data_IF_304683585555
#
_entry.id   IF_304683585555
#
_cell.length_a   1.000
_cell.length_b   1.000
_cell.length_c   1.000
_cell.angle_alpha   90.00
_cell.angle_beta   90.00
_cell.angle_gamma   90.00
#
_symmetry.space_group_name_H-M   'P 1'
#
loop_
_entity.id
_entity.type
_entity.pdbx_description
1 polymer ?
#
# COMPACT_ATOMS: atom_id res chain seq x y z
N UNK A 1 5.50 -12.42 -20.78
CA UNK A 1 4.40 -11.98 -21.59
C UNK A 1 5.28 -10.48 -22.15
N UNK A 2 4.82 -10.61 -23.90
CA UNK A 2 5.38 -9.66 -24.79
C UNK A 2 4.22 -8.74 -24.26
N UNK A 3 4.70 -7.45 -23.59
CA UNK A 3 3.57 -5.96 -23.63
C UNK A 3 4.08 -5.34 -24.88
N UNK A 4 2.92 -5.22 -25.01
CA UNK A 4 2.46 -4.59 -26.25
C UNK A 4 2.19 -3.13 -25.98
N UNK A 5 2.37 -2.00 -26.70
CA UNK A 5 2.20 -0.68 -26.70
C UNK A 5 0.18 -0.78 -26.68
N UNK A 6 -0.08 0.02 -26.20
CA UNK A 6 -1.82 0.47 -26.57
C UNK A 6 -1.94 0.63 -27.70
N UNK A 7 -3.31 0.59 -28.41
CA UNK A 7 -3.21 1.17 -29.95
C UNK A 7 -3.63 2.73 -29.94
N UNK A 8 -4.27 3.27 -28.60
CA UNK A 8 -4.52 4.89 -27.91
C UNK A 8 -3.60 5.16 -26.92
N UNK A 9 -2.60 4.89 -26.54
CA UNK A 9 -1.89 5.20 -25.55
C UNK A 9 -1.98 6.50 -24.53
N UNK A 10 -2.98 6.16 -23.40
CA UNK A 10 -2.88 7.46 -22.31
C UNK A 10 -1.68 7.53 -21.36
N UNK A 11 -0.82 8.41 -21.40
CA UNK A 11 0.20 8.35 -20.28
C UNK A 11 -0.57 8.47 -18.79
N UNK A 12 -0.27 8.17 -17.93
CA UNK A 12 -0.84 8.73 -16.10
C UNK A 12 -0.25 8.90 -15.34
N UNK A 13 0.48 10.13 -15.81
CA UNK A 13 1.63 10.53 -15.57
C UNK A 13 1.89 12.10 -15.54
N UNK A 14 2.02 12.97 -15.16
CA UNK A 14 2.42 14.01 -15.33
C UNK A 14 4.00 14.31 -16.07
N UNK A 15 4.17 15.46 -16.88
CA UNK A 15 5.13 15.29 -17.30
C UNK A 15 5.85 16.86 -17.14
N UNK A 16 6.45 16.91 -16.30
CA UNK A 16 7.17 18.21 -16.40
C UNK A 16 8.95 17.87 -16.52
N UNK A 17 9.76 19.60 -17.19
CA UNK A 17 10.63 19.92 -17.70
C UNK A 17 11.70 19.98 -16.76
N UNK A 18 12.40 19.07 -16.19
CA UNK A 18 13.34 19.20 -14.71
C UNK A 18 14.58 20.38 -15.72
N UNK A 19 15.36 19.69 -16.44
CA UNK A 19 16.89 20.46 -16.85
C UNK A 19 16.65 20.26 -18.84
N UNK A 20 17.38 20.60 -19.14
CA UNK A 20 17.52 20.76 -20.62
C UNK A 20 17.78 19.32 -21.24
N UNK A 21 17.99 18.50 -20.39
CA UNK A 21 18.15 17.11 -21.01
C UNK A 21 17.51 16.01 -20.57
N UNK A 22 16.60 16.24 -18.98
CA UNK A 22 16.12 15.36 -18.29
C UNK A 22 14.33 16.03 -18.15
N UNK A 23 13.90 15.10 -18.41
CA UNK A 23 12.42 15.28 -17.96
C UNK A 23 11.43 14.31 -16.43
N UNK A 24 11.14 14.59 -16.01
CA UNK A 24 10.27 14.22 -14.81
C UNK A 24 8.80 13.46 -15.42
N UNK A 25 8.72 12.27 -15.07
CA UNK A 25 7.15 11.80 -14.89
C UNK A 25 6.74 11.76 -13.27
N UNK A 26 5.53 12.49 -12.95
CA UNK A 26 5.38 12.26 -11.81
C UNK A 26 3.70 11.31 -11.70
N UNK A 27 3.60 10.73 -11.31
CA UNK A 27 2.04 9.60 -10.88
C UNK A 27 1.99 9.52 -9.61
N UNK A 28 1.14 10.59 -8.87
CA UNK A 28 1.00 10.38 -7.47
C UNK A 28 2.04 10.93 -6.90
N UNK A 29 2.73 9.76 -6.03
CA UNK A 29 3.22 10.23 -5.04
C UNK A 29 5.20 9.82 -5.93
N UNK A 30 5.31 8.71 -7.10
CA UNK A 30 6.08 8.29 -7.47
C UNK A 30 6.63 9.24 -8.56
N UNK A 31 7.98 9.35 -8.66
CA UNK A 31 8.93 10.45 -9.61
C UNK A 31 9.65 9.49 -10.34
N UNK A 32 9.93 9.22 -11.71
CA UNK A 32 10.56 8.92 -12.03
C UNK A 32 11.08 10.26 -12.97
N UNK A 33 12.59 9.99 -13.21
CA UNK A 33 13.46 11.15 -13.97
C UNK A 33 13.49 9.70 -15.41
N UNK A 34 13.65 10.55 -16.37
CA UNK A 34 13.43 10.21 -17.65
C UNK A 34 14.73 10.76 -18.92
N UNK A 35 15.40 10.39 -19.12
CA UNK A 35 16.59 10.71 -20.32
C UNK A 35 16.39 10.26 -21.63
N UNK A 36 16.08 10.99 -22.65
CA UNK A 36 16.34 11.08 -23.72
C UNK A 36 17.40 9.83 -24.01
N UNK A 37 17.17 8.92 -25.08
CA UNK A 37 18.40 8.04 -25.90
C UNK A 37 19.03 8.64 -26.88
N UNK A 38 20.37 8.58 -27.11
CA UNK A 38 21.21 9.07 -27.62
C UNK A 38 21.02 9.67 -29.25
N UNK A 39 19.82 9.02 -29.64
CA UNK A 39 19.17 9.76 -31.17
C UNK A 39 17.80 10.18 -31.09
N UNK A 40 17.28 10.34 -29.81
CA UNK A 40 15.95 11.48 -29.67
C UNK A 40 16.21 12.29 -28.48
N UNK A 41 16.09 13.89 -28.76
CA UNK A 41 16.17 14.98 -27.92
C UNK A 41 15.56 15.08 -26.87
N UNK A 42 15.50 15.69 -25.47
CA UNK A 42 14.67 15.71 -24.81
C UNK A 42 13.34 16.34 -24.82
N UNK A 43 13.28 17.37 -26.33
CA UNK A 43 12.38 18.39 -26.84
C UNK A 43 11.39 17.05 -27.38
N UNK A 44 11.82 15.82 -28.23
CA UNK A 44 11.21 15.29 -28.98
C UNK A 44 10.37 14.20 -27.92
N UNK A 45 11.15 13.27 -26.91
CA UNK A 45 10.81 12.53 -26.16
C UNK A 45 9.35 13.41 -24.95
N UNK A 46 10.09 14.60 -24.95
CA UNK A 46 8.71 15.47 -24.28
C UNK A 46 7.36 15.37 -24.79
N UNK A 47 7.92 16.02 -26.65
CA UNK A 47 6.55 16.17 -27.05
C UNK A 47 6.20 14.82 -27.32
N UNK A 48 6.68 13.54 -27.43
CA UNK A 48 5.57 12.31 -27.58
C UNK A 48 5.07 11.99 -26.33
N UNK A 49 5.93 11.74 -24.64
CA UNK A 49 5.19 11.59 -23.69
C UNK A 49 3.79 12.65 -22.95
N UNK A 50 3.80 13.77 -23.99
CA UNK A 50 2.67 15.41 -23.59
C UNK A 50 1.55 14.84 -24.95
N UNK A 51 1.94 14.19 -25.82
CA UNK A 51 1.13 13.48 -26.97
C UNK A 51 0.22 12.42 -27.03
N UNK A 52 1.22 11.41 -25.85
CA UNK A 52 0.59 10.51 -25.36
C UNK A 52 -0.60 10.38 -24.12
N UNK A 53 -2.01 11.15 -24.84
CA UNK A 53 -2.91 11.96 -24.21
C UNK A 53 -4.24 10.81 -24.55
N UNK A 54 -3.93 9.71 -25.04
CA UNK A 54 -5.60 9.10 -25.52
C UNK A 54 -6.18 8.81 -26.16
N UNK A 55 -6.19 10.05 -27.12
CA UNK A 55 -6.89 10.17 -28.07
C UNK A 55 -6.40 9.77 -29.44
N UNK A 56 -4.85 10.15 -29.50
CA UNK A 56 -4.19 9.78 -30.78
C UNK A 56 -3.75 8.31 -30.64
N UNK A 57 -3.47 7.30 -31.95
CA UNK A 57 -3.05 5.92 -32.43
C UNK A 57 -0.95 6.83 -32.33
N UNK A 58 -0.42 5.63 -32.33
CA UNK A 58 0.95 5.75 -32.27
C UNK A 58 1.41 6.29 -33.63
N UNK A 59 0.74 6.19 -34.63
CA UNK A 59 0.85 6.33 -36.02
C UNK A 59 0.78 8.10 -35.85
N UNK A 60 -0.58 8.66 -35.25
CA UNK A 60 -0.61 10.45 -35.66
C UNK A 60 0.20 10.97 -34.58
N UNK A 61 0.35 10.04 -33.27
CA UNK A 61 1.63 10.58 -32.62
C UNK A 61 3.37 10.77 -33.19
N UNK A 62 3.35 9.95 -34.36
CA UNK A 62 4.44 9.54 -34.89
C UNK A 62 4.62 10.84 -36.13
N UNK A 63 3.22 10.94 -36.57
CA UNK A 63 3.20 12.00 -36.99
C UNK A 63 3.27 13.54 -37.06
N UNK A 64 2.71 13.54 -35.64
CA UNK A 64 2.57 14.60 -34.70
C UNK A 64 4.10 15.26 -34.13
N UNK A 65 4.60 14.28 -33.79
CA UNK A 65 5.91 14.67 -33.32
C UNK A 65 7.22 14.24 -34.49
N UNK A 66 7.36 13.97 -35.43
CA UNK A 66 8.18 13.27 -36.30
C UNK A 66 9.30 12.25 -35.44
N UNK A 67 8.51 11.56 -34.65
CA UNK A 67 9.55 10.13 -34.00
C UNK A 67 8.94 8.82 -34.64
N UNK A 68 9.78 8.23 -35.06
CA UNK A 68 9.70 7.02 -36.24
C UNK A 68 8.59 6.10 -35.26
N UNK A 69 7.81 5.08 -35.83
CA UNK A 69 6.64 4.89 -34.98
C UNK A 69 7.36 3.30 -34.34
N UNK A 70 8.71 2.63 -34.74
CA UNK A 70 9.67 2.23 -33.78
C UNK A 70 10.50 2.58 -32.72
N UNK A 71 10.84 3.81 -32.93
CA UNK A 71 11.18 4.72 -32.13
C UNK A 71 10.20 4.99 -30.94
N UNK A 72 9.16 5.30 -31.52
CA UNK A 72 8.05 5.69 -30.48
C UNK A 72 7.89 4.26 -29.67
N UNK A 73 7.56 2.44 -29.93
CA UNK A 73 7.52 1.94 -29.04
C UNK A 73 8.86 1.74 -28.15
N UNK A 74 10.22 1.91 -28.31
CA UNK A 74 10.85 2.57 -27.54
C UNK A 74 10.85 2.98 -26.09
N UNK A 75 10.55 4.74 -26.58
CA UNK A 75 10.18 5.07 -25.71
C UNK A 75 8.97 4.86 -24.58
N UNK A 76 7.85 4.18 -25.09
CA UNK A 76 6.90 4.48 -24.16
C UNK A 76 7.04 2.61 -23.62
N UNK A 77 7.63 1.73 -23.73
CA UNK A 77 7.65 0.35 -23.32
C UNK A 77 8.71 0.53 -21.78
N UNK A 78 9.43 1.25 -21.38
CA UNK A 78 9.56 1.91 -20.22
C UNK A 78 8.14 2.06 -19.13
N UNK A 79 7.17 3.15 -19.73
CA UNK A 79 6.23 3.42 -18.96
C UNK A 79 5.12 2.16 -19.43
N UNK A 80 5.39 1.54 -20.61
CA UNK A 80 4.30 0.38 -19.60
C UNK A 80 4.77 -0.76 -19.23
N UNK A 81 6.12 -1.08 -18.82
CA UNK A 81 6.31 -1.68 -17.95
C UNK A 81 5.72 -1.09 -16.96
N UNK A 82 6.38 0.20 -16.30
CA UNK A 82 5.87 1.00 -14.70
C UNK A 82 4.49 0.75 -15.03
N UNK A 83 3.49 0.50 -15.68
CA UNK A 83 2.17 0.81 -15.55
C UNK A 83 1.33 2.12 -15.34
N UNK A 84 2.55 2.76 -16.44
CA UNK A 84 1.82 4.27 -16.58
C UNK A 84 1.04 4.51 -17.96
N UNK A 85 0.99 3.61 -19.00
CA UNK A 85 0.18 3.38 -19.80
C UNK A 85 -0.99 2.99 -19.61
N UNK A 86 -2.00 3.94 -20.18
CA UNK A 86 -3.62 3.46 -20.30
C UNK A 86 -4.35 3.18 -21.64
N UNK A 87 -4.52 1.78 -22.33
CA UNK A 87 -5.69 1.96 -23.74
C UNK A 87 -6.82 2.48 -23.83
N UNK A 88 -6.82 3.54 -24.26
CA UNK A 88 -8.39 4.17 -24.94
C UNK A 88 -8.80 3.91 -26.33
N UNK A 89 -7.96 2.72 -26.85
CA UNK A 89 -8.80 2.52 -28.54
C UNK A 89 -10.00 1.98 -28.42
N UNK A 90 -10.49 1.23 -26.91
CA UNK A 90 -11.86 1.14 -26.72
C UNK A 90 -13.02 2.04 -26.26
N UNK A 91 -13.61 2.99 -26.82
CA UNK A 91 -14.51 3.74 -26.45
C UNK A 91 -15.51 3.13 -25.19
N UNK A 92 -15.97 1.87 -25.34
CA UNK A 92 -17.06 1.14 -24.45
C UNK A 92 -16.76 0.64 -23.56
N UNK A 93 -15.35 0.19 -23.02
CA UNK A 93 -14.04 0.42 -22.25
C UNK A 93 -13.21 1.08 -21.25
N UNK A 94 -13.54 0.41 -19.73
CA UNK A 94 -12.71 1.37 -19.06
C UNK A 94 -11.15 0.80 -19.02
N UNK A 95 -9.68 1.34 -19.24
CA UNK A 95 -8.20 1.07 -18.91
C UNK A 95 -8.40 0.61 -17.40
N UNK A 96 -7.46 -0.80 -17.69
CA UNK A 96 -7.29 -1.50 -15.93
C UNK A 96 -6.92 -0.15 -14.79
N UNK A 97 -5.74 0.31 -16.07
CA UNK A 97 -4.18 1.24 -15.26
C UNK A 97 -4.93 1.97 -14.96
N UNK A 98 -5.82 2.71 -15.82
CA UNK A 98 -6.69 4.43 -15.58
C UNK A 98 -7.74 4.24 -14.25
N UNK A 99 -8.03 3.02 -14.69
CA UNK A 99 -8.84 3.15 -13.24
C UNK A 99 -8.18 2.68 -11.79
N UNK A 100 -7.28 1.91 -11.69
CA UNK A 100 -6.19 2.08 -10.59
C UNK A 100 -5.58 3.26 -10.08
N UNK A 101 -5.13 4.02 -11.06
CA UNK A 101 -4.56 5.41 -11.08
C UNK A 101 -5.72 6.27 -10.24
N UNK A 102 -6.85 6.35 -10.77
CA UNK A 102 -7.75 6.76 -10.22
C UNK A 102 -7.90 6.59 -8.66
N UNK A 103 -7.56 5.44 -8.24
CA UNK A 103 -8.11 4.68 -7.43
C UNK A 103 -7.39 5.13 -6.02
N UNK A 104 -5.90 4.86 -6.65
CA UNK A 104 -4.30 5.57 -6.25
C UNK A 104 -4.70 6.94 -5.49
N UNK A 105 -5.20 7.84 -6.44
CA UNK A 105 -4.78 9.18 -6.36
C UNK A 105 -5.67 9.72 -5.11
N UNK A 106 -7.11 9.10 -5.07
CA UNK A 106 -8.04 9.28 -3.77
C UNK A 106 -7.60 8.77 -2.76
N UNK A 107 -7.49 7.35 -3.09
CA UNK A 107 -7.04 6.83 -1.77
C UNK A 107 -5.79 7.52 -1.53
N UNK A 108 -4.46 8.03 -1.45
CA UNK A 108 -3.49 8.33 -1.65
C UNK A 108 -3.74 10.05 -0.41
N UNK A 109 -4.57 10.52 -1.38
CA UNK A 109 -4.92 11.88 -0.65
C UNK A 109 -5.73 11.94 0.35
N UNK A 110 -7.00 10.72 0.94
CA UNK A 110 -7.69 10.82 1.72
C UNK A 110 -6.43 9.59 3.01
N UNK A 111 -5.86 9.20 2.30
CA UNK A 111 -4.35 8.46 3.56
C UNK A 111 -3.84 9.89 4.42
N UNK A 112 -3.66 10.76 3.25
CA UNK A 112 -2.79 12.04 4.28
C UNK A 112 -3.95 12.73 5.35
N UNK A 113 -5.21 12.65 4.51
CA UNK A 113 -5.70 13.81 5.67
C UNK A 113 -6.43 12.81 6.61
N UNK A 114 -6.54 11.88 6.19
CA UNK A 114 -7.47 11.22 7.38
C UNK A 114 -6.81 9.99 8.36
N UNK A 115 -5.70 9.58 7.82
CA UNK A 115 -4.61 9.02 8.40
C UNK A 115 -3.22 9.70 9.19
N UNK A 116 -2.47 9.73 8.11
CA UNK A 116 -1.34 10.34 8.40
C UNK A 116 -0.90 11.97 9.27
N UNK A 117 -2.49 12.82 8.91
CA UNK A 117 -2.69 14.00 9.96
C UNK A 117 -3.87 13.72 10.77
N UNK A 118 -3.74 12.52 11.07
CA UNK A 118 -5.00 12.28 12.06
C UNK A 118 -4.31 11.54 13.44
N UNK A 119 -4.99 11.41 14.66
CA UNK A 119 -4.89 11.72 16.11
C UNK A 119 -4.22 10.62 16.64
N UNK A 120 -3.85 9.38 15.87
CA UNK A 120 -3.11 8.38 16.20
C UNK A 120 -1.84 8.89 15.64
N UNK A 121 -1.49 9.14 14.46
CA UNK A 121 -0.44 9.86 13.83
C UNK A 121 0.53 10.31 14.64
N UNK A 122 -0.27 11.91 14.71
CA UNK A 122 0.29 12.73 15.19
C UNK A 122 0.72 13.26 16.28
N UNK A 123 -0.17 12.26 17.50
CA UNK A 123 0.08 11.80 18.72
C UNK A 123 1.76 11.12 18.69
N UNK A 124 1.97 9.97 17.90
CA UNK A 124 3.38 9.55 18.19
C UNK A 124 4.37 10.28 17.41
N UNK A 125 4.10 11.02 16.63
CA UNK A 125 5.28 12.08 15.58
C UNK A 125 5.92 12.94 16.01
N UNK A 126 4.30 13.56 16.80
CA UNK A 126 4.94 15.03 17.49
C UNK A 126 5.08 15.22 18.99
N UNK A 127 4.85 14.12 19.53
CA UNK A 127 5.15 13.85 21.16
C UNK A 127 5.15 12.43 21.62
N UNK A 128 6.19 11.67 21.03
CA UNK A 128 6.02 10.28 21.26
C UNK A 128 6.56 9.97 22.52
N UNK A 129 7.11 10.67 23.34
CA UNK A 129 7.53 10.06 24.95
C UNK A 129 6.00 10.73 26.35
N UNK A 130 5.48 11.50 25.53
CA UNK A 130 3.51 11.44 26.18
C UNK A 130 2.98 10.58 26.20
N UNK A 131 3.09 9.51 24.60
CA UNK A 131 2.73 8.65 24.46
C UNK A 131 2.54 7.49 25.41
N UNK A 132 1.12 6.83 26.38
CA UNK A 132 0.94 5.97 26.77
C UNK A 132 1.74 4.60 25.84
N UNK A 133 3.38 3.84 27.22
CA UNK A 133 3.59 2.81 26.36
C UNK A 133 2.38 1.78 25.53
N UNK A 134 1.59 1.13 26.55
CA UNK A 134 0.47 0.14 25.56
C UNK A 134 -0.09 0.69 24.39
N UNK A 135 -0.07 1.93 23.87
CA UNK A 135 0.05 2.07 22.56
C UNK A 135 0.66 1.85 21.30
N UNK A 136 1.77 1.82 21.67
CA UNK A 136 3.07 1.19 20.63
C UNK A 136 2.89 -0.03 20.87
N UNK A 137 2.33 -0.75 21.99
CA UNK A 137 2.47 -2.34 22.14
C UNK A 137 0.95 -2.36 21.36
N UNK A 138 0.00 -1.93 21.49
CA UNK A 138 -1.26 -2.15 20.81
C UNK A 138 -1.58 -1.71 19.49
N UNK A 139 -0.45 -1.17 19.22
CA UNK A 139 -0.82 -1.03 17.63
C UNK A 139 -0.03 -2.28 16.64
N UNK A 140 1.41 -3.19 17.91
CA UNK A 140 2.02 -4.09 16.98
C UNK A 140 0.86 -5.36 17.86
N UNK A 141 0.07 -5.39 18.44
CA UNK A 141 -1.43 -6.44 18.87
C UNK A 141 -2.23 -6.66 17.70
N UNK A 142 -2.77 -5.15 17.54
CA UNK A 142 -3.82 -4.85 16.34
C UNK A 142 -3.33 -5.59 14.75
N UNK A 143 -1.80 -5.40 14.99
CA UNK A 143 -1.55 -5.14 13.90
C UNK A 143 -1.32 -6.86 13.75
N UNK A 144 -0.46 -7.68 14.31
CA UNK A 144 -0.81 -9.36 15.00
C UNK A 144 -1.91 -9.61 14.71
N UNK A 145 -2.98 -9.21 15.17
CA UNK A 145 -4.50 -9.34 14.82
C UNK A 145 -4.93 -9.36 13.46
N UNK A 146 -4.27 -8.50 12.18
CA UNK A 146 -4.59 -8.46 11.23
C UNK A 146 -3.71 -9.38 10.42
N UNK A 147 -2.53 -9.89 10.32
CA UNK A 147 -1.66 -10.24 10.23
C UNK A 147 -1.85 -11.84 10.13
N UNK A 148 -2.43 -12.64 11.22
CA UNK A 148 -2.92 -13.37 11.65
C UNK A 148 -4.20 -13.55 10.61
N UNK A 149 -4.77 -13.10 10.28
CA UNK A 149 -6.15 -13.78 9.56
C UNK A 149 -6.40 -13.07 8.03
N UNK A 150 -4.85 -12.57 7.79
CA UNK A 150 -4.58 -12.51 6.12
C UNK A 150 -5.26 -13.52 5.04
N UNK A 151 -5.35 -14.88 5.56
CA UNK A 151 -6.09 -15.62 4.90
C UNK A 151 -7.51 -15.14 4.86
N UNK A 152 -8.04 -14.72 5.83
CA UNK A 152 -9.56 -15.17 5.38
C UNK A 152 -10.31 -13.80 4.15
N UNK A 153 -8.92 -12.87 3.76
CA UNK A 153 -9.37 -11.63 2.92
C UNK A 153 -8.56 -12.51 1.28
N UNK A 154 -6.92 -12.81 1.59
CA UNK A 154 -6.18 -13.04 0.42
C UNK A 154 -6.40 -14.30 -0.35
N UNK A 155 -6.85 -15.26 0.06
CA UNK A 155 -7.21 -16.40 -0.02
C UNK A 155 -9.01 -16.03 -0.95
N UNK A 156 -9.13 -15.57 -0.66
CA UNK A 156 -10.73 -15.07 -1.78
C UNK A 156 -10.25 -14.98 -3.30
N UNK A 157 -9.16 -13.98 -2.96
CA UNK A 157 -9.04 -13.74 -4.57
C UNK A 157 -7.88 -14.86 -5.42
N UNK A 158 -8.06 -15.90 -4.81
CA UNK A 158 -7.07 -17.54 -5.89
C UNK A 158 -8.25 -18.07 -6.65
N UNK A 159 -9.58 -17.64 -5.80
CA UNK A 159 -10.77 -18.11 -7.14
C UNK A 159 -11.04 -16.67 -7.94
N UNK A 160 -10.58 -15.66 -8.04
CA UNK A 160 -11.22 -14.87 -8.73
C UNK A 160 -10.79 -15.17 -10.43
N UNK A 161 -11.84 -15.31 -11.25
CA UNK A 161 -12.22 -15.80 -12.72
C UNK A 161 -10.87 -15.07 -13.51
N UNK A 162 -9.68 -15.69 -14.26
CA UNK A 162 -8.58 -14.92 -14.63
C UNK A 162 -8.35 -15.11 -15.50
N UNK A 163 -7.00 -15.08 -15.86
CA UNK A 163 -6.26 -15.61 -16.47
C UNK A 163 -4.81 -16.16 -16.26
N UNK A 164 -4.25 -17.33 -17.01
CA UNK A 164 -3.42 -17.76 -16.02
C UNK A 164 -1.69 -17.25 -15.07
N UNK A 165 -1.64 -15.95 -15.60
CA UNK A 165 -1.00 -15.03 -15.57
C UNK A 165 -1.44 -14.02 -14.06
N UNK A 166 -2.51 -13.85 -13.86
CA UNK A 166 -3.60 -13.67 -12.72
C UNK A 166 -3.54 -14.40 -11.64
N UNK A 167 -3.81 -15.79 -11.81
CA UNK A 167 -4.13 -16.98 -11.18
C UNK A 167 -1.92 -17.35 -10.16
N UNK A 168 -1.36 -17.11 -11.42
CA UNK A 168 0.08 -17.54 -10.75
C UNK A 168 0.59 -15.99 -10.07
N UNK A 169 0.54 -14.79 -10.06
CA UNK A 169 0.39 -13.68 -9.00
C UNK A 169 -0.55 -13.86 -7.96
N UNK A 170 -1.44 -14.07 -8.05
CA UNK A 170 -2.56 -14.10 -6.76
C UNK A 170 -1.85 -15.10 -6.35
N UNK A 171 -1.40 -16.56 -6.42
CA UNK A 171 -0.95 -17.23 -5.79
C UNK A 171 0.92 -17.05 -4.75
N UNK A 172 1.35 -16.88 -5.91
CA UNK A 172 2.60 -16.05 -5.42
C UNK A 172 2.54 -14.92 -4.19
N UNK A 173 1.96 -14.07 -4.38
CA UNK A 173 0.98 -12.76 -2.95
C UNK A 173 0.79 -13.91 -2.34
N UNK A 174 0.03 -14.81 -2.21
CA UNK A 174 -0.41 -15.19 -1.20
C UNK A 174 0.41 -16.24 -0.05
N UNK A 175 1.23 -17.01 -1.09
CA UNK A 175 2.60 -17.47 -0.48
C UNK A 175 3.53 -16.81 0.53
N UNK A 176 3.77 -15.41 -0.10
CA UNK A 176 4.63 -14.46 0.57
C UNK A 176 3.83 -14.07 1.88
N UNK A 177 2.73 -13.95 1.76
CA UNK A 177 2.28 -13.43 2.94
C UNK A 177 1.97 -14.25 4.15
N UNK A 178 2.10 -15.62 3.65
CA UNK A 178 2.19 -16.94 4.99
C UNK A 178 2.95 -17.04 5.65
N UNK A 179 2.56 -16.70 7.02
CA UNK A 179 3.06 -16.46 8.15
C UNK A 179 3.92 -15.44 8.53
N UNK A 180 3.80 -14.12 8.21
CA UNK A 180 4.06 -13.17 8.72
C UNK A 180 4.01 -12.85 10.17
N UNK A 181 3.08 -13.10 10.65
CA UNK A 181 2.66 -12.90 12.10
C UNK A 181 3.44 -13.82 12.70
N UNK A 182 4.51 -15.07 12.33
CA UNK A 182 4.81 -15.98 13.56
C UNK A 182 6.51 -14.75 13.71
N UNK A 183 6.47 -13.35 12.71
CA UNK A 183 7.72 -12.18 12.80
C UNK A 183 7.14 -11.21 13.79
N UNK A 184 5.91 -11.16 14.49
CA UNK A 184 5.36 -10.39 15.04
C UNK A 184 5.48 -10.77 16.65
N UNK A 185 5.10 -12.24 16.44
CA UNK A 185 5.10 -12.78 17.68
C UNK A 185 6.42 -12.65 18.92
N UNK A 186 7.31 -13.00 17.98
CA UNK A 186 8.41 -12.66 18.49
C UNK A 186 8.64 -11.35 19.27
N UNK A 187 7.87 -10.89 19.13
CA UNK A 187 8.17 -9.06 19.57
C UNK A 187 7.33 -9.44 21.18
N UNK A 188 5.90 -9.99 21.08
CA UNK A 188 5.61 -10.42 22.10
C UNK A 188 5.80 -11.28 23.09
N UNK A 189 6.68 -12.14 22.75
CA UNK A 189 7.65 -13.34 23.55
C UNK A 189 8.36 -12.52 24.62
N UNK A 190 9.23 -11.19 23.75
CA UNK A 190 10.18 -10.68 24.76
C UNK A 190 9.52 -9.85 25.87
N UNK A 191 7.84 -9.35 26.24
CA UNK A 191 7.38 -9.06 26.66
C UNK A 191 6.55 -10.15 27.45
N UNK A 192 6.90 -11.44 27.81
CA UNK A 192 6.52 -12.62 27.83
C UNK A 192 4.68 -13.00 27.99
N UNK A 193 4.71 -12.48 26.94
CA UNK A 193 3.37 -12.96 26.12
C UNK A 193 3.15 -13.78 25.15
N UNK A 194 2.62 -14.82 25.38
CA UNK A 194 3.00 -16.23 24.26
C UNK A 194 2.17 -15.90 22.97
N UNK A 195 2.18 -17.19 22.38
CA UNK A 195 1.00 -17.03 20.83
C UNK A 195 -0.03 -17.32 21.40
N UNK A 196 -0.28 -18.24 22.49
CA UNK A 196 -1.74 -18.78 23.46
C UNK A 196 -2.65 -17.95 23.83
N UNK A 197 -1.34 -16.63 24.47
CA UNK A 197 -2.28 -15.13 24.72
C UNK A 197 -2.52 -14.48 23.62
N UNK A 198 -2.12 -14.07 22.89
CA UNK A 198 -2.28 -13.75 21.62
C UNK A 198 -3.63 -14.21 21.09
N UNK A 199 -3.54 -15.84 20.66
CA UNK A 199 -4.38 -16.64 20.22
C UNK A 199 -6.08 -16.22 20.75
N UNK A 200 -6.03 -16.04 21.97
CA UNK A 200 -6.64 -16.10 22.97
C UNK A 200 -7.04 -14.72 23.45
N UNK A 201 -6.78 -13.60 23.40
CA UNK A 201 -6.98 -12.58 22.64
C UNK A 201 -8.28 -12.12 22.25
N UNK A 202 -8.74 -11.01 22.48
CA UNK A 202 -9.58 -10.47 21.59
C UNK A 202 -9.41 -9.18 20.59
N UNK A 203 -9.30 -9.14 19.51
CA UNK A 203 -9.07 -7.56 18.43
C UNK A 203 -10.03 -6.51 19.23
N UNK A 204 -9.73 -5.34 19.23
CA UNK A 204 -10.20 -4.27 18.79
C UNK A 204 -11.68 -4.46 18.10
N UNK A 205 -12.54 -3.31 18.07
CA UNK A 205 -14.06 -4.02 17.12
C UNK A 205 -13.63 -3.16 15.78
N UNK A 206 -12.58 -1.91 15.50
CA UNK A 206 -12.34 -1.68 14.56
C UNK A 206 -11.36 -2.43 13.69
N UNK A 207 -10.56 -3.22 14.29
CA UNK A 207 -9.42 -3.90 13.75
C UNK A 207 -10.27 -5.03 12.86
N UNK A 208 -11.01 -5.49 14.06
CA UNK A 208 -12.14 -6.63 13.80
C UNK A 208 -13.18 -6.03 12.87
N UNK A 209 -13.61 -5.20 12.31
CA UNK A 209 -14.24 -4.61 11.18
C UNK A 209 -13.16 -4.05 10.35
N UNK A 210 -12.26 -3.95 10.19
CA UNK A 210 -11.08 -3.68 9.25
C UNK A 210 -11.14 -4.68 8.33
N UNK A 211 -10.64 -6.13 9.05
CA UNK A 211 -10.28 -7.16 8.61
C UNK A 211 -12.21 -7.88 8.12
N UNK A 212 -12.73 -7.68 8.91
CA UNK A 212 -14.42 -8.21 7.85
C UNK A 212 -14.50 -7.69 6.52
N UNK A 213 -14.59 -6.40 6.43
CA UNK A 213 -14.34 -5.30 5.39
C UNK A 213 -13.94 -5.82 4.59
N UNK A 214 -12.32 -6.36 4.50
CA UNK A 214 -11.27 -6.80 3.65
C UNK A 214 -11.95 -7.71 2.98
N UNK A 215 -12.39 -9.01 4.22
CA UNK A 215 -12.92 -9.96 3.55
C UNK A 215 -13.87 -9.97 3.23
N UNK A 216 -14.96 -9.10 3.04
CA UNK A 216 -16.40 -8.70 2.41
C UNK A 216 -15.59 -8.41 0.43
N UNK A 217 -15.16 -7.16 0.90
CA UNK A 217 -15.11 -6.84 -0.73
C UNK A 217 -13.92 -7.75 -1.56
N UNK A 218 -12.92 -8.89 -0.77
CA UNK A 218 -12.18 -9.94 -1.47
C UNK A 218 -13.27 -10.67 -2.09
N UNK A 219 -14.19 -11.29 -1.42
CA UNK A 219 -15.64 -12.04 -1.96
C UNK A 219 -16.32 -11.35 -2.95
N UNK A 220 -17.00 -10.18 -2.66
CA UNK A 220 -18.04 -9.40 -3.50
C UNK A 220 -17.43 -8.54 -4.32
N UNK A 221 -16.60 -7.93 -4.28
CA UNK A 221 -15.64 -7.19 -5.23
C UNK A 221 -14.33 -7.36 -5.46
N UNK A 222 -13.41 -8.62 -5.83
CA UNK A 222 -12.43 -8.80 -5.42
C UNK A 222 -11.68 -7.93 -6.06
N UNK A 223 -11.38 -7.23 -7.64
CA UNK A 223 -11.49 -5.91 -8.10
C UNK A 223 -11.15 -4.72 -7.05
N UNK A 224 -11.99 -4.52 -6.41
CA UNK A 224 -11.46 -3.40 -5.57
C UNK A 224 -10.63 -3.80 -4.02
N UNK A 225 -10.50 -5.40 -3.86
CA UNK A 225 -9.89 -5.31 -3.33
C UNK A 225 -8.13 -5.23 -3.80
N UNK A 226 -8.19 -5.88 -4.37
CA UNK A 226 -6.75 -6.01 -5.51
C UNK A 226 -6.40 -4.94 -5.30
N UNK A 227 -7.33 -3.48 -5.92
CA UNK A 227 -6.75 -2.26 -5.83
C UNK A 227 -6.32 -1.78 -4.63
N UNK A 228 -6.55 -2.51 -3.24
CA UNK A 228 -6.42 -1.98 -2.34
C UNK A 228 -5.12 -2.16 -1.55
N UNK A 229 -4.76 -3.49 -2.02
CA UNK A 229 -3.48 -4.81 -1.49
C UNK A 229 -2.54 -3.70 -1.42
N UNK A 230 -1.50 -3.00 -2.71
CA UNK A 230 -0.69 -2.65 -2.81
C UNK A 230 -0.64 -1.44 -2.26
N UNK A 231 -1.54 -0.32 -1.50
CA UNK A 231 -1.84 0.65 -0.70
C UNK A 231 -1.47 0.12 0.82
N UNK A 232 -1.71 -1.24 0.88
CA UNK A 232 -2.18 -1.55 1.93
C UNK A 232 -0.29 -1.44 2.48
N UNK A 233 0.40 -2.31 1.67
CA UNK A 233 1.45 -3.35 1.75
C UNK A 233 2.36 -2.18 1.42
N UNK A 234 2.20 -1.31 0.54
CA UNK A 234 3.52 -0.28 -0.23
C UNK A 234 3.74 0.91 0.26
N UNK A 235 2.26 1.35 0.82
CA UNK A 235 2.72 2.88 1.45
C UNK A 235 3.32 3.45 2.69
N UNK A 236 3.57 2.61 3.25
CA UNK A 236 3.93 2.43 5.04
C UNK A 236 5.27 2.10 4.91
N UNK A 237 5.56 1.78 3.74
CA UNK A 237 7.24 1.04 3.19
C UNK A 237 8.04 2.18 2.52
N UNK A 238 7.27 2.61 1.22
CA UNK A 238 8.20 2.86 0.24
C UNK A 238 7.89 4.72 0.20
N UNK A 239 7.91 5.37 1.35
CA UNK A 239 8.86 6.89 1.11
C UNK A 239 10.01 6.91 0.97
N UNK A 240 10.66 7.66 -0.34
CA UNK A 240 11.59 7.60 -0.74
C UNK A 240 12.32 9.16 0.09
N UNK A 241 11.34 9.67 1.31
CA UNK A 241 11.51 10.53 1.60
C UNK A 241 11.41 10.24 3.46
N UNK A 242 12.74 11.03 3.45
CA UNK A 242 13.15 10.43 5.11
C UNK A 242 11.96 9.84 6.40
N UNK A 243 11.03 9.47 5.91
CA UNK A 243 10.08 9.27 6.54
C UNK A 243 9.22 8.21 6.05
N UNK A 244 9.25 6.50 5.45
CA UNK A 244 8.57 5.64 5.77
C UNK A 244 7.58 5.49 7.23
N UNK A 245 6.83 5.67 6.60
CA UNK A 245 5.55 6.16 8.20
C UNK A 245 5.93 4.90 8.89
N UNK A 246 5.96 4.00 9.07
CA UNK A 246 6.20 2.73 9.44
C UNK A 246 7.59 2.60 10.28
N UNK A 247 8.69 3.31 9.33
CA UNK A 247 10.14 3.77 10.53
C UNK A 247 10.58 4.85 11.19
N UNK A 248 9.36 5.65 10.98
CA UNK A 248 8.51 6.96 11.95
C UNK A 248 8.09 5.99 12.98
N UNK A 249 7.05 5.05 12.88
CA UNK A 249 7.07 4.21 13.87
C UNK A 249 7.91 3.95 14.95
N UNK A 250 8.83 3.39 14.28
CA UNK A 250 9.71 2.58 15.20
C UNK A 250 10.65 3.27 15.61
N UNK A 251 11.08 4.99 14.84
CA UNK A 251 12.03 5.28 15.67
C UNK A 251 11.28 6.40 16.87
N UNK A 252 9.95 6.85 16.70
CA UNK A 252 9.08 7.23 17.85
C UNK A 252 9.18 6.00 18.74
N UNK A 253 8.90 4.80 18.81
CA UNK A 253 8.65 3.90 19.91
C UNK A 253 9.98 3.81 20.36
N UNK A 254 11.09 3.91 19.65
CA UNK A 254 12.44 4.40 20.32
C UNK A 254 12.81 5.28 21.31
N UNK A 255 12.09 6.45 20.75
CA UNK A 255 12.51 7.92 21.78
C UNK A 255 11.71 7.92 22.92
N UNK A 256 10.46 6.99 22.84
CA UNK A 256 9.52 6.59 24.19
C UNK A 256 10.16 5.62 24.90
N UNK A 257 11.26 5.30 24.95
CA UNK A 257 11.86 3.98 25.58
C UNK A 257 10.79 2.70 25.38
N UNK A 258 10.29 2.29 24.39
CA UNK A 258 9.83 1.36 23.83
C UNK A 258 11.05 0.53 24.12
N UNK A 259 10.91 -1.01 24.48
CA UNK A 259 11.74 -2.04 25.01
C UNK A 259 12.49 -2.17 23.65
N UNK A 260 13.63 -2.61 22.77
CA UNK A 260 14.49 -2.73 21.87
C UNK A 260 13.63 -4.44 21.43
N UNK A 261 13.93 -5.40 22.13
CA UNK A 261 13.14 -7.03 22.07
C UNK A 261 11.42 -6.81 21.93
N UNK A 262 10.89 -5.79 21.37
CA UNK A 262 9.51 -5.41 20.98
C UNK A 262 9.75 -5.00 19.34
N UNK A 263 10.61 -4.06 19.54
CA UNK A 263 10.87 -3.13 17.77
C UNK A 263 11.26 -3.48 16.93
N UNK A 264 12.32 -4.82 17.74
CA UNK A 264 12.99 -5.39 16.59
C UNK A 264 12.56 -6.08 15.54
N UNK A 265 11.53 -6.93 16.34
CA UNK A 265 10.72 -7.91 15.29
C UNK A 265 9.82 -7.13 14.36
N UNK A 266 9.32 -6.00 15.04
CA UNK A 266 8.90 -5.41 14.05
C UNK A 266 9.95 -4.63 12.40
N UNK A 267 10.51 -4.05 13.03
CA UNK A 267 11.97 -3.81 12.01
C UNK A 267 12.31 -4.91 11.11
N UNK A 268 12.10 -6.06 11.22
CA UNK A 268 12.07 -7.28 10.83
C UNK A 268 11.16 -7.65 9.92
N UNK A 269 10.14 -7.66 10.05
CA UNK A 269 8.79 -7.61 9.39
C UNK A 269 8.92 -6.25 8.36
N UNK A 270 9.04 -5.11 8.55
CA UNK A 270 9.05 -3.89 7.57
C UNK A 270 10.64 -4.58 6.33
N UNK A 271 11.34 -4.74 6.85
CA UNK A 271 12.54 -5.37 6.07
C UNK A 271 12.03 -6.64 4.91
N UNK A 272 11.65 -7.67 5.27
CA UNK A 272 10.84 -8.55 4.58
C UNK A 272 9.89 -7.96 3.77
N UNK A 273 9.09 -7.35 4.01
CA UNK A 273 7.93 -6.90 3.14
C UNK A 273 8.35 -6.06 2.07
N UNK A 274 9.32 -5.48 2.64
CA UNK A 274 10.25 -4.00 1.09
C UNK A 274 11.18 -4.79 0.66
N UNK A 275 11.43 -6.54 0.35
CA UNK A 275 12.39 -7.23 -0.15
C UNK A 275 11.24 -8.02 -1.22
N UNK A 276 10.25 -8.05 -0.80
CA UNK A 276 9.02 -8.73 -1.67
C UNK A 276 8.51 -7.62 -2.63
N UNK A 277 8.42 -6.22 -2.53
CA UNK A 277 8.02 -5.24 -4.07
C UNK A 277 6.72 -5.04 -4.19
N UNK A 278 6.04 -5.60 -2.82
CA UNK A 278 4.62 -5.87 -2.36
C UNK A 278 3.48 -4.37 -3.05
N UNK A 279 4.46 -3.34 -3.09
CA UNK A 279 3.73 -2.10 -3.64
C UNK A 279 3.49 -2.08 -5.01
N UNK A 280 4.39 -3.02 -5.42
CA UNK A 280 3.92 -3.31 -7.32
C UNK A 280 2.42 -4.09 -7.29
N UNK A 281 2.23 -5.03 -6.56
CA UNK A 281 1.19 -6.15 -6.84
C UNK A 281 -0.18 -5.51 -7.08
N UNK A 282 -0.47 -4.52 -6.83
CA UNK A 282 -1.56 -3.59 -7.50
C UNK A 282 -1.68 -3.67 -8.88
N UNK A 283 -0.47 -2.68 -9.49
CA UNK A 283 0.02 -2.36 -10.72
C UNK A 283 0.28 -3.38 -11.84
N UNK A 284 0.47 -4.91 -10.98
CA UNK A 284 0.81 -6.10 -11.88
C UNK A 284 -0.13 -6.68 -11.90
N UNK A 285 -1.40 -6.46 -11.19
CA UNK A 285 -2.79 -7.12 -11.44
C UNK A 285 -3.54 -6.16 -12.44
N UNK A 286 -3.63 -5.58 -12.13
CA UNK A 286 -4.30 -4.53 -13.33
C UNK A 286 -3.84 -4.12 -14.57
N UNK A 287 -2.04 -4.30 -14.87
CA UNK A 287 -1.76 -4.19 -16.09
C UNK A 287 -2.29 -5.49 -16.57
N UNK A 288 -2.72 -6.79 -16.29
CA UNK A 288 -2.79 -7.74 -16.92
C UNK A 288 -3.89 -8.55 -17.09
N UNK A 289 -5.43 -7.09 -16.51
CA UNK A 289 -6.36 -7.19 -16.93
C UNK A 289 -6.51 -7.04 -18.17
N UNK A 290 -7.76 -7.78 -18.72
CA UNK A 290 -8.52 -6.86 -19.75
C UNK A 290 -9.27 -6.18 -19.75
N UNK A 291 -9.60 -4.85 -20.64
CA UNK A 291 -10.32 -3.87 -21.09
C UNK A 291 -11.44 -4.00 -19.42
N UNK A 292 -11.85 -3.25 -18.97
CA UNK A 292 -12.83 -2.93 -17.89
C UNK A 292 -14.13 -2.73 -18.07
N UNK A 293 -15.47 -3.06 -18.04
CA UNK A 293 -17.15 -2.51 -17.97
C UNK A 293 -17.27 -0.68 -17.54
N UNK A 294 -17.80 -0.34 -18.40
CA UNK A 294 -17.51 1.41 -17.64
C UNK A 294 -18.35 0.96 -16.58
N UNK A 295 -18.03 2.11 -15.88
CA UNK A 295 -18.42 2.35 -14.70
C UNK A 295 -17.70 2.03 -13.40
N UNK A 296 -16.66 0.88 -13.77
CA UNK A 296 -15.57 0.26 -12.57
C UNK A 296 -14.93 1.09 -12.31
N UNK A 297 -14.55 2.25 -12.50
CA UNK A 297 -13.74 3.46 -12.04
C UNK A 297 -14.79 4.05 -11.06
N UNK A 298 -15.85 4.37 -11.30
CA UNK A 298 -16.66 5.32 -10.44
C UNK A 298 -17.10 4.18 -9.00
N UNK A 299 -17.34 2.97 -9.56
CA UNK A 299 -17.34 1.90 -8.40
C UNK A 299 -16.13 1.77 -7.77
N UNK A 300 -15.01 1.64 -7.78
CA UNK A 300 -14.10 1.86 -7.11
C UNK A 300 -13.78 2.54 -6.13
N UNK A 301 -13.76 4.14 -7.13
CA UNK A 301 -13.87 5.28 -6.06
C UNK A 301 -14.36 5.18 -5.30
N UNK A 302 -16.13 4.95 -5.48
CA UNK A 302 -16.95 5.15 -4.34
C UNK A 302 -16.30 4.70 -3.24
N UNK A 303 -15.71 3.07 -3.57
CA UNK A 303 -15.73 2.45 -2.25
C UNK A 303 -14.37 2.63 -1.35
N UNK A 304 -13.41 3.43 -2.42
CA UNK A 304 -11.93 3.86 -1.47
C UNK A 304 -12.25 5.02 -0.18
N UNK A 305 -13.25 5.81 -0.40
CA UNK A 305 -13.73 6.46 0.72
C UNK A 305 -13.88 5.99 1.82
N UNK A 306 -14.80 4.48 2.20
CA UNK A 306 -14.78 3.99 3.07
C UNK A 306 -14.27 2.83 3.38
N UNK A 307 -13.11 2.45 2.61
CA UNK A 307 -11.93 1.58 2.97
C UNK A 307 -10.81 2.50 4.05
N UNK A 308 -10.96 3.77 3.58
CA UNK A 308 -9.50 4.90 3.97
C UNK A 308 -10.49 5.40 5.16
N UNK A 309 -11.49 5.16 5.62
CA UNK A 309 -12.36 5.87 6.59
C UNK A 309 -12.22 4.92 7.41
N UNK A 310 -12.35 3.34 7.32
CA UNK A 310 -12.18 2.15 8.24
C UNK A 310 -10.82 1.90 8.44
N UNK A 311 -9.86 2.09 7.79
CA UNK A 311 -8.06 2.19 8.03
C UNK A 311 -8.23 3.01 9.01
N UNK A 312 -8.80 4.44 9.02
CA UNK A 312 -8.26 5.41 10.00
C UNK A 312 -8.87 4.73 11.32
N UNK A 313 -9.80 4.36 11.33
CA UNK A 313 -10.82 4.09 12.43
C UNK A 313 -9.62 2.92 13.47
N UNK A 314 -9.13 2.00 12.34
CA UNK A 314 -8.08 1.20 13.15
C UNK A 314 -7.43 1.24 13.82
N UNK A 315 -7.00 2.58 13.63
CA UNK A 315 -5.32 3.46 14.15
C UNK A 315 -6.06 4.50 15.17
N UNK A 316 -7.38 5.05 15.13
CA UNK A 316 -7.95 5.39 16.06
C UNK A 316 -8.59 4.92 17.14
N UNK A 317 -8.84 3.80 17.11
CA UNK A 317 -9.44 2.41 18.40
C UNK A 317 -8.09 2.28 18.78
N UNK A 318 -6.51 2.04 18.39
CA UNK A 318 -5.43 1.94 19.02
C UNK A 318 -5.39 3.03 20.18
N UNK A 319 -5.64 3.80 19.71
CA UNK A 319 -5.25 5.62 20.42
C UNK A 319 -5.97 5.00 21.62
N UNK A 320 -7.39 5.29 21.37
CA UNK A 320 -8.56 5.84 21.96
C UNK A 320 -8.33 4.31 23.47
N UNK A 321 -8.25 3.16 22.81
CA UNK A 321 -8.21 2.37 24.01
C UNK A 321 -7.14 1.55 24.56
N UNK A 322 -5.55 2.22 23.87
CA UNK A 322 -4.49 1.73 24.74
C UNK A 322 -3.56 3.04 25.54
N UNK A 323 -4.52 4.14 24.88
CA UNK A 323 -4.14 5.73 25.61
C UNK A 323 -4.73 5.44 26.78
N UNK A 324 -5.31 4.36 27.32
CA UNK A 324 -6.31 4.63 29.07
C UNK A 324 -4.90 3.72 29.32
N UNK A 325 -4.13 4.17 30.65
CA UNK A 325 -3.43 3.45 31.29
C UNK A 325 -4.27 1.85 31.76
N UNK A 326 -5.16 2.66 32.19
CA UNK A 326 -6.01 1.59 33.40
C UNK A 326 -6.84 0.19 32.13
N UNK A 327 -6.49 0.06 30.85
CA UNK A 327 -6.82 -0.68 29.84
C UNK A 327 -5.59 -1.75 30.30
N UNK A 328 -6.37 -3.29 30.07
CA UNK A 328 -5.34 -4.16 29.58
C UNK A 328 -4.95 -3.70 28.18
N UNK A 329 -3.22 -4.41 28.17
CA UNK A 329 -2.66 -5.15 26.75
C UNK A 329 -3.50 -5.86 26.05
N UNK A 330 -3.76 -6.99 26.63
CA UNK A 330 -4.31 -8.05 26.24
C UNK A 330 -5.57 -8.36 26.82
N UNK A 331 -6.54 -8.39 26.08
CA UNK A 331 -7.88 -8.25 26.01
C UNK A 331 -9.06 -9.69 26.50
N UNK A 332 -9.19 -10.51 27.27
CA UNK A 332 -9.50 -11.80 27.35
C UNK A 332 -10.83 -11.88 27.90
N UNK A 333 -11.58 -12.58 27.32
CA UNK A 333 -12.97 -12.65 28.31
C UNK A 333 -13.20 -13.80 29.45
N UNK A 334 -12.99 -13.25 30.56
CA UNK A 334 -13.43 -13.54 31.98
C UNK A 334 -12.38 -14.06 32.24
N UNK A 335 -11.20 -14.10 32.46
CA UNK A 335 -10.05 -14.10 32.98
C UNK A 335 -9.39 -13.30 33.56
N UNK A 336 -9.17 -13.12 35.10
CA UNK A 336 -8.09 -11.80 35.44
C UNK A 336 -7.46 -11.20 35.05
N UNK A 337 -7.26 -10.18 34.66
CA UNK A 337 -5.72 -9.26 33.95
C UNK A 337 -4.56 -9.98 34.22
N UNK A 338 -3.72 -10.41 32.85
CA UNK A 338 -2.66 -10.54 33.31
C UNK A 338 -1.89 -9.77 33.23
N UNK A 339 -1.25 -9.41 34.82
CA UNK A 339 -0.75 -8.09 35.22
C UNK A 339 0.83 -8.37 34.66
N UNK A 340 0.90 -7.93 33.77
CA UNK A 340 2.87 -7.21 33.15
C UNK A 340 3.44 -6.69 34.03
N UNK A 341 3.96 -8.05 34.75
CA UNK A 341 4.91 -7.05 35.47
C UNK A 341 6.18 -6.45 34.93
N UNK A 342 5.86 -5.82 34.26
CA UNK A 342 7.18 -4.54 33.53
C UNK A 342 8.09 -3.94 34.56
N UNK A 343 8.68 -4.80 35.29
CA UNK A 343 9.42 -3.75 36.39
C UNK A 343 10.50 -3.19 36.02
N UNK A 344 9.90 -1.67 36.01
CA UNK A 344 10.78 -0.41 36.12
C UNK A 344 11.62 -0.63 37.18
N UNK A 345 12.79 -1.20 37.33
CA UNK A 345 13.75 -0.87 38.22
C UNK A 345 14.09 0.87 38.31
N UNK A 346 13.42 1.13 38.33
CA UNK A 346 14.26 2.06 38.93
C UNK A 346 15.56 2.21 39.90
N UNK A 347 17.30 2.04 38.66
CA UNK A 347 17.71 1.84 40.42
C UNK A 347 17.93 3.43 40.57
N UNK A 348 17.72 4.20 41.74
CA UNK A 348 18.33 5.27 41.97
C UNK A 348 19.51 4.61 43.17
N UNK A 349 20.71 4.93 42.91
CA UNK A 349 21.81 4.98 44.32
C UNK A 349 22.58 6.45 43.17
#
# INVERSE_FOLDING_TARGET
MTRTIPGKPQLLAEVSDTSANTLELRSGEVTFEVEPEDDITAAQLGAVLRSTDGTASLSEISAKTGVAPDKLTTILLPAQIAGLLADRSTPEAESPMAVLSSVEHVVNKLLEELIFDGPFWRAILDHPEQVEPNVYYGFGLENWYFLSRESEFDSAILSYPSSDAIRTMANDFYHEEHRHDDIVVRAFEGLGISRQDLVSARPLSTTSALIKLLSWWARTDPLFFIATIGILEGRLEKAESEGAYYDSFLRAAAAAGIATHFVEPLRQHAKVNAGHDHGSVSREFFAALPPLPVGTEARLVGKAHLFVEAYAEFFNGILEYYGDPDRPLVRTIGTSPVTTTAGVENGRS
#
